data_IF_003217038129
#
_entry.id   IF_003217038129
#
_cell.length_a   1.000
_cell.length_b   1.000
_cell.length_c   1.000
_cell.angle_alpha   90.00
_cell.angle_beta   90.00
_cell.angle_gamma   90.00
#
_symmetry.space_group_name_H-M   'P 1'
#
loop_
_entity.id
_entity.type
_entity.pdbx_description
1 polymer ?
#
# COMPACT_ATOMS: atom_id res chain seq x y z
N UNK A 1 -9.20 26.24 8.07
CA UNK A 1 -8.34 24.96 7.75
C UNK A 1 -9.40 24.68 6.50
N UNK A 2 -8.94 24.43 5.52
CA UNK A 2 -9.57 23.81 4.16
C UNK A 2 -10.77 22.59 4.27
N UNK A 3 -11.61 23.01 3.62
CA UNK A 3 -12.71 21.65 4.11
C UNK A 3 -12.29 20.65 2.92
N UNK A 4 -12.36 18.90 3.91
CA UNK A 4 -12.09 17.83 3.00
C UNK A 4 -13.00 17.14 3.05
N UNK A 5 -13.34 16.84 1.88
CA UNK A 5 -14.58 16.27 1.41
C UNK A 5 -14.20 14.74 0.95
N UNK A 6 -13.13 15.00 0.00
CA UNK A 6 -12.55 13.81 -0.65
C UNK A 6 -11.51 13.57 -0.85
N UNK A 7 -10.66 12.77 -1.69
CA UNK A 7 -9.21 11.79 -1.15
C UNK A 7 -8.44 13.17 -2.29
N UNK A 8 -8.92 13.84 -3.21
CA UNK A 8 -8.03 14.79 -4.17
C UNK A 8 -7.83 16.07 -3.20
N UNK A 9 -8.76 16.33 -2.36
CA UNK A 9 -8.09 17.68 -1.44
C UNK A 9 -7.02 17.40 -0.43
N UNK A 10 -7.15 16.23 0.28
CA UNK A 10 -6.02 15.54 0.71
C UNK A 10 -4.94 15.78 -0.22
N UNK A 11 -4.91 15.42 -1.41
CA UNK A 11 -3.96 15.16 -2.38
C UNK A 11 -3.11 16.46 -2.54
N UNK A 12 -4.47 17.86 -3.21
CA UNK A 12 -3.74 19.05 -2.58
C UNK A 12 -3.15 19.35 -2.22
N UNK A 13 -3.64 19.38 -0.90
CA UNK A 13 -3.45 19.60 0.18
C UNK A 13 -1.55 19.42 0.96
N UNK A 14 -1.65 17.84 0.84
CA UNK A 14 -0.11 17.27 0.72
C UNK A 14 1.34 17.70 -0.87
N UNK A 15 0.54 17.99 -1.39
CA UNK A 15 1.24 18.87 -2.46
C UNK A 15 1.93 20.08 -2.21
N UNK A 16 1.35 20.58 -1.50
CA UNK A 16 1.45 22.21 -0.63
C UNK A 16 2.35 22.47 0.54
N UNK A 17 2.08 20.89 1.38
CA UNK A 17 3.30 20.75 2.99
C UNK A 17 4.23 20.10 2.42
N UNK A 18 4.25 18.65 1.94
CA UNK A 18 5.16 18.12 1.50
C UNK A 18 6.45 18.54 0.50
N UNK A 19 7.98 18.47 0.89
CA UNK A 19 8.61 18.75 -0.24
C UNK A 19 8.75 18.14 -1.64
N UNK A 20 8.60 19.08 -2.63
CA UNK A 20 8.16 18.22 -4.06
C UNK A 20 9.21 17.03 -4.39
N UNK A 21 10.25 17.15 -3.64
CA UNK A 21 11.19 15.64 -4.41
C UNK A 21 10.62 14.50 -3.62
N UNK A 22 9.69 14.33 -2.53
CA UNK A 22 9.18 13.55 -1.42
C UNK A 22 7.68 13.45 -1.76
N UNK A 23 6.66 14.65 -2.30
CA UNK A 23 5.45 14.24 -2.89
C UNK A 23 5.49 13.69 -4.18
N UNK A 24 6.75 14.27 -5.19
CA UNK A 24 6.44 13.67 -6.66
C UNK A 24 6.78 12.04 -6.20
N UNK A 25 7.89 11.64 -5.55
CA UNK A 25 8.25 10.37 -4.97
C UNK A 25 6.77 9.21 -4.41
N UNK A 26 6.13 9.92 -4.24
CA UNK A 26 4.94 9.47 -3.94
C UNK A 26 3.77 9.18 -4.63
N UNK A 27 3.63 10.57 -5.90
CA UNK A 27 2.52 10.85 -6.47
C UNK A 27 3.51 10.53 -8.43
N UNK A 28 3.81 9.49 -8.39
CA UNK A 28 4.69 9.12 -8.87
C UNK A 28 4.36 8.04 -9.97
N UNK A 29 4.23 7.75 -11.51
CA UNK A 29 4.39 5.67 -12.13
C UNK A 29 5.70 6.02 -12.59
N UNK A 30 5.97 5.34 -13.52
CA UNK A 30 7.19 4.84 -14.41
C UNK A 30 7.11 4.84 -15.56
N UNK A 31 7.79 5.49 -16.48
CA UNK A 31 8.37 5.98 -17.65
C UNK A 31 7.23 7.07 -18.13
N UNK A 32 5.96 6.69 -18.71
CA UNK A 32 5.28 7.66 -19.63
C UNK A 32 4.08 7.36 -18.00
N UNK A 33 3.96 6.84 -17.18
CA UNK A 33 2.89 6.64 -16.07
C UNK A 33 1.09 6.48 -16.94
N UNK A 34 1.46 5.76 -18.12
CA UNK A 34 0.19 4.81 -18.68
C UNK A 34 -0.19 3.81 -18.17
N UNK A 35 0.20 3.22 -17.48
CA UNK A 35 -0.39 2.32 -16.22
C UNK A 35 -1.01 3.10 -14.90
N UNK A 36 0.08 3.61 -14.50
CA UNK A 36 -0.54 4.59 -13.14
C UNK A 36 -1.89 5.35 -13.52
N UNK A 37 -2.11 6.12 -15.08
CA UNK A 37 -3.07 6.72 -15.03
C UNK A 37 -4.66 5.46 -15.54
N UNK A 38 -3.90 4.70 -15.89
CA UNK A 38 -4.89 3.26 -16.08
C UNK A 38 -5.60 2.44 -14.69
N UNK A 39 -5.10 2.61 -13.67
CA UNK A 39 -5.58 2.34 -12.50
C UNK A 39 -6.77 3.09 -12.21
N UNK A 40 -6.74 4.22 -12.40
CA UNK A 40 -7.85 5.17 -11.94
C UNK A 40 -8.47 5.05 -13.07
N UNK A 41 -8.39 5.47 -14.32
CA UNK A 41 -9.75 5.53 -15.26
C UNK A 41 -10.30 4.27 -15.53
N UNK A 42 -9.93 3.21 -15.79
CA UNK A 42 -10.43 1.61 -15.25
C UNK A 42 -11.54 1.39 -14.27
N UNK A 43 -10.99 1.95 -13.53
CA UNK A 43 -11.75 1.70 -12.06
C UNK A 43 -13.37 2.59 -12.51
N UNK A 44 -12.80 4.14 -13.11
CA UNK A 44 -13.92 4.87 -13.21
C UNK A 44 -14.73 5.09 -14.39
N UNK A 45 -14.42 3.86 -15.06
CA UNK A 45 -15.14 3.19 -16.36
C UNK A 45 -16.65 2.18 -15.71
N UNK A 46 -16.69 1.54 -15.11
CA UNK A 46 -17.22 0.48 -14.44
C UNK A 46 -18.34 1.92 -13.04
N UNK A 47 -19.74 1.08 -14.02
CA UNK A 47 -21.22 1.68 -13.32
C UNK A 47 -21.43 0.85 -12.29
N UNK A 48 -21.92 1.59 -11.23
CA UNK A 48 -22.54 0.93 -10.05
C UNK A 48 -24.16 0.73 -10.32
N UNK A 49 -24.73 -0.43 -10.34
CA UNK A 49 -26.20 -0.71 -10.04
C UNK A 49 -27.09 0.17 -8.96
N UNK A 50 -27.12 1.11 -9.41
CA UNK A 50 -28.26 1.83 -8.22
C UNK A 50 -29.79 0.76 -8.01
N UNK A 51 -30.44 0.36 -6.86
CA UNK A 51 -31.54 -0.27 -6.49
C UNK A 51 -32.34 0.95 -5.30
N UNK A 52 -33.19 0.89 -5.06
CA UNK A 52 -34.61 1.19 -4.65
C UNK A 52 -35.22 1.01 -3.66
N UNK A 53 -36.20 1.34 -2.78
CA UNK A 53 -36.79 0.77 -2.17
C UNK A 53 -36.28 -0.25 -1.02
N UNK A 54 -35.09 -0.64 -0.53
CA UNK A 54 -33.82 -1.84 0.58
C UNK A 54 -34.27 -1.09 1.91
N UNK A 55 -34.53 -1.94 2.98
CA UNK A 55 -34.64 -2.26 3.96
C UNK A 55 -33.07 -1.84 4.27
N UNK A 56 -32.14 -0.75 4.81
CA UNK A 56 -30.65 -0.24 5.06
C UNK A 56 -30.96 -0.12 6.22
N UNK A 57 -31.44 -0.67 7.39
CA UNK A 57 -31.50 -0.17 8.87
C UNK A 57 -30.48 -1.44 9.40
N UNK A 58 -29.98 -2.07 8.81
CA UNK A 58 -28.75 -2.91 8.93
C UNK A 58 -27.80 -2.84 8.48
N UNK A 59 -26.94 -2.19 8.04
CA UNK A 59 -25.47 -1.74 7.12
C UNK A 59 -24.58 -2.35 7.64
N UNK A 60 -23.83 -2.92 7.81
CA UNK A 60 -22.27 -2.75 8.15
C UNK A 60 -21.51 -3.18 6.59
N UNK A 61 -19.81 -2.74 7.32
CA UNK A 61 -19.25 -2.63 6.58
C UNK A 61 -18.18 -3.55 7.18
N UNK A 62 -18.43 -4.26 8.23
CA UNK A 62 -17.51 -5.18 9.37
C UNK A 62 -16.96 -6.08 7.88
N UNK A 63 -15.98 -7.18 8.18
CA UNK A 63 -15.93 -8.10 7.42
C UNK A 63 -14.22 -8.64 7.94
N UNK A 64 -14.24 -9.35 7.51
CA UNK A 64 -12.64 -10.32 7.68
C UNK A 64 -11.65 -10.13 6.70
N UNK A 65 -10.12 -10.09 7.38
CA UNK A 65 -9.17 -10.54 6.08
C UNK A 65 -7.84 -11.71 5.92
N UNK A 66 -7.77 -12.24 6.06
CA UNK A 66 -7.05 -13.89 6.56
C UNK A 66 -7.79 -13.71 8.23
N UNK A 67 -8.88 -13.80 8.35
CA UNK A 67 -9.07 -14.14 9.25
C UNK A 67 -9.05 -13.13 10.52
N UNK A 68 -8.17 -11.90 10.13
CA UNK A 68 -8.89 -10.61 11.32
C UNK A 68 -9.57 -9.82 10.70
N UNK A 69 -10.96 -9.67 11.93
CA UNK A 69 -11.69 -8.62 11.81
C UNK A 69 -11.48 -7.38 11.52
N UNK A 70 -12.08 -6.60 10.76
CA UNK A 70 -11.88 -5.10 10.21
C UNK A 70 -13.21 -4.46 9.81
N UNK A 71 -13.17 -3.29 10.13
CA UNK A 71 -14.22 -2.23 10.14
C UNK A 71 -14.57 -2.13 9.06
N UNK A 72 -13.55 -2.33 7.42
CA UNK A 72 -13.93 -2.28 6.29
C UNK A 72 -13.05 -3.31 5.49
N UNK A 73 -13.46 -3.74 4.25
CA UNK A 73 -12.03 -4.39 3.44
C UNK A 73 -11.18 -3.41 3.14
N UNK A 74 -10.24 -2.76 3.84
CA UNK A 74 -9.57 -2.37 3.46
C UNK A 74 -7.86 -2.39 4.38
N UNK A 75 -6.99 -2.44 3.47
CA UNK A 75 -5.75 -2.40 4.53
C UNK A 75 -5.15 -0.89 3.60
N UNK A 76 -3.95 -0.51 4.83
CA UNK A 76 -2.92 0.22 4.70
C UNK A 76 -1.59 -0.35 3.81
N UNK A 77 -1.54 -0.18 2.19
CA UNK A 77 -0.45 -0.83 1.54
C UNK A 77 0.82 -0.58 1.87
N UNK A 78 2.11 -1.30 2.11
CA UNK A 78 3.39 -0.87 2.05
C UNK A 78 3.70 0.08 1.61
N UNK A 79 4.30 1.09 1.55
CA UNK A 79 5.00 2.14 1.33
C UNK A 79 6.16 3.38 1.73
N UNK A 80 7.66 2.51 1.15
CA UNK A 80 8.73 3.15 1.17
C UNK A 80 8.92 4.07 1.72
N UNK A 81 9.46 5.08 2.61
CA UNK A 81 9.88 6.41 3.01
C UNK A 81 8.56 6.97 2.89
N UNK A 82 7.64 6.51 3.75
CA UNK A 82 6.27 6.82 4.06
C UNK A 82 7.16 8.10 5.40
N UNK A 83 8.04 8.15 6.40
CA UNK A 83 8.57 9.04 7.08
C UNK A 83 8.85 10.43 6.27
N UNK A 84 8.96 10.20 4.83
CA UNK A 84 9.54 11.54 4.50
C UNK A 84 8.61 12.25 4.09
N UNK A 85 6.79 11.70 3.63
CA UNK A 85 5.42 12.23 3.74
C UNK A 85 5.61 13.22 4.93
N UNK A 86 5.53 12.62 6.14
CA UNK A 86 5.71 13.62 7.46
C UNK A 86 6.28 12.89 8.50
N UNK A 87 7.15 13.85 9.37
CA UNK A 87 7.93 13.03 10.63
C UNK A 87 6.81 11.93 11.44
N UNK A 88 8.14 10.61 11.64
CA UNK A 88 7.90 9.49 12.34
C UNK A 88 6.23 8.67 11.70
N UNK A 89 5.76 9.32 9.90
CA UNK A 89 4.88 9.23 9.15
C UNK A 89 4.57 7.42 9.70
N UNK A 90 5.32 6.11 9.63
CA UNK A 90 4.30 5.47 9.38
C UNK A 90 4.00 4.81 10.69
N UNK A 91 4.46 5.51 11.72
CA UNK A 91 4.02 5.38 13.41
C UNK A 91 2.39 6.10 13.68
N UNK A 92 1.94 7.45 12.75
CA UNK A 92 1.33 8.25 12.66
C UNK A 92 0.04 7.09 11.90
N UNK A 93 0.56 6.40 10.58
CA UNK A 93 -0.09 5.91 9.88
C UNK A 93 -0.71 4.55 10.54
N UNK A 94 0.08 3.87 11.24
CA UNK A 94 -0.22 2.70 12.24
C UNK A 94 -1.33 2.98 13.21
N UNK A 95 -1.13 4.02 13.68
CA UNK A 95 -2.24 4.68 15.19
C UNK A 95 -3.38 4.76 14.27
N UNK A 96 -3.59 5.45 12.84
CA UNK A 96 -4.45 6.06 12.86
C UNK A 96 -5.05 4.38 11.91
N UNK A 97 -4.63 3.61 11.54
CA UNK A 97 -5.44 2.26 10.98
C UNK A 97 -5.71 1.54 12.02
N UNK A 98 -5.12 1.41 13.17
CA UNK A 98 -5.85 0.47 14.36
C UNK A 98 -6.64 1.35 14.99
N UNK A 99 -6.69 2.67 15.27
CA UNK A 99 -7.88 3.81 15.71
C UNK A 99 -9.44 3.26 14.07
N UNK A 100 -9.00 2.98 13.44
CA UNK A 100 -10.04 2.79 12.45
C UNK A 100 -10.54 1.51 12.07
N UNK A 101 -9.60 0.51 13.16
CA UNK A 101 -10.13 -1.04 12.97
C UNK A 101 -9.73 -1.57 11.52
N UNK A 102 -8.63 -1.27 10.82
CA UNK A 102 -8.18 -1.71 9.79
C UNK A 102 -5.89 -2.11 9.77
N UNK A 103 -5.99 -2.81 8.93
CA UNK A 103 -4.29 -3.28 9.08
C UNK A 103 -3.37 -2.18 8.58
N UNK A 104 -2.74 -1.85 9.08
CA UNK A 104 -1.66 -1.31 8.46
C UNK A 104 0.07 -2.50 8.37
N UNK A 105 0.54 -2.18 6.81
CA UNK A 105 1.63 -2.51 6.35
C UNK A 105 2.96 -1.69 6.34
N UNK A 106 3.69 -2.08 7.21
CA UNK A 106 4.84 -1.59 7.83
C UNK A 106 6.35 -2.06 6.30
N UNK A 107 6.63 -1.25 5.87
CA UNK A 107 7.84 -1.88 4.49
C UNK A 107 9.14 -1.86 5.08
N UNK A 108 9.47 -3.03 4.72
CA UNK A 108 11.34 -3.22 4.63
C UNK A 108 11.90 -1.62 4.99
N UNK A 109 11.26 -0.89 3.37
CA UNK A 109 12.37 0.23 3.62
C UNK A 109 11.28 1.43 3.71
N UNK A 110 10.68 1.18 4.88
CA UNK A 110 10.43 1.97 5.75
C UNK A 110 11.68 3.01 6.71
N UNK A 111 10.94 4.51 7.29
CA UNK A 111 12.51 5.32 8.08
C UNK A 111 11.72 5.00 9.19
N UNK A 112 10.77 4.47 10.15
CA UNK A 112 10.72 3.94 11.32
C UNK A 112 10.98 2.79 11.44
N UNK A 113 11.42 1.97 12.33
CA UNK A 113 11.74 0.67 12.47
C UNK A 113 10.65 -0.07 12.88
N UNK A 114 10.41 -1.88 12.62
CA UNK A 114 9.43 -2.78 13.27
C UNK A 114 9.22 -2.46 14.62
N UNK A 115 9.97 -2.08 15.41
CA UNK A 115 10.01 -2.41 16.90
C UNK A 115 9.56 -0.25 17.43
N UNK A 116 9.88 0.18 16.21
CA UNK A 116 9.28 1.35 16.74
C UNK A 116 7.75 2.09 16.50
N UNK A 117 6.98 1.03 15.65
CA UNK A 117 6.33 0.84 15.31
C UNK A 117 5.47 -0.13 16.24
N UNK A 118 5.89 -1.06 16.48
CA UNK A 118 5.20 -1.78 17.73
C UNK A 118 5.15 -1.30 19.17
N UNK A 119 6.07 -0.43 19.53
CA UNK A 119 5.99 0.34 20.73
C UNK A 119 4.80 1.70 20.63
N UNK A 120 4.59 1.82 19.22
CA UNK A 120 4.39 3.19 19.41
C UNK A 120 3.18 2.48 19.28
N UNK A 121 2.28 2.09 18.71
CA UNK A 121 0.83 1.17 18.90
C UNK A 121 0.07 -0.01 19.68
N UNK A 122 1.50 -0.80 19.84
CA UNK A 122 0.91 -1.87 21.23
C UNK A 122 0.28 -3.06 20.30
N UNK A 123 -0.08 -2.68 18.88
CA UNK A 123 -1.21 -3.30 18.33
C UNK A 123 0.05 -3.97 16.98
N UNK A 124 -1.05 -5.29 16.83
CA UNK A 124 -0.62 -5.78 15.39
C UNK A 124 -0.56 -5.39 14.48
N UNK A 125 0.31 -6.00 13.38
CA UNK A 125 0.41 -4.52 12.38
C UNK A 125 1.14 -6.12 11.19
N UNK A 126 1.25 -5.44 10.15
CA UNK A 126 1.73 -6.67 9.43
C UNK A 126 2.87 -5.87 8.55
N UNK A 127 3.82 -6.91 8.71
CA UNK A 127 5.11 -6.64 7.48
C UNK A 127 5.70 -6.93 6.17
N UNK A 128 6.40 -5.78 5.85
CA UNK A 128 6.26 -6.65 4.45
C UNK A 128 7.83 -7.01 3.82
N UNK A 129 8.14 -8.01 3.40
CA UNK A 129 9.33 -8.28 2.75
C UNK A 129 9.80 -7.98 1.46
N UNK A 130 10.56 -7.44 1.20
CA UNK A 130 11.66 -8.04 -0.03
C UNK A 130 12.32 -8.97 -0.45
N UNK A 131 12.47 -9.38 -0.96
CA UNK A 131 13.59 -10.76 -1.75
C UNK A 131 14.78 -9.85 -1.99
N UNK A 132 15.62 -10.24 -0.90
CA UNK A 132 17.37 -9.55 -1.28
C UNK A 132 18.37 -10.53 -1.10
N UNK A 133 19.02 -10.65 -1.75
CA UNK A 133 20.58 -11.12 -1.68
C UNK A 133 21.15 -11.86 -0.48
N UNK A 134 21.14 -11.07 0.67
CA UNK A 134 21.95 -11.25 1.92
C UNK A 134 20.41 -12.09 2.48
N UNK A 135 20.15 -13.57 2.81
CA UNK A 135 19.32 -14.17 3.15
C UNK A 135 19.34 -14.20 5.10
N UNK A 136 20.70 -14.19 5.23
CA UNK A 136 20.55 -14.00 7.10
C UNK A 136 19.73 -12.71 7.16
N UNK A 137 20.61 -11.56 6.84
CA UNK A 137 19.51 -10.14 6.95
C UNK A 137 17.80 -10.18 7.28
N UNK A 138 17.57 -11.02 5.92
CA UNK A 138 16.33 -11.64 5.72
C UNK A 138 15.43 -12.41 6.83
N UNK A 139 16.17 -13.39 6.97
CA UNK A 139 16.08 -14.24 8.37
C UNK A 139 15.54 -13.32 9.65
N UNK A 140 16.65 -12.09 9.76
CA UNK A 140 16.81 -11.20 10.96
C UNK A 140 15.30 -10.16 10.89
N UNK A 141 15.37 -10.17 9.58
CA UNK A 141 13.88 -9.16 9.46
C UNK A 141 13.02 -9.93 9.94
N UNK A 142 12.54 -11.19 9.11
CA UNK A 142 11.06 -12.10 9.72
C UNK A 142 11.25 -12.14 11.20
N UNK A 143 12.45 -12.88 11.93
CA UNK A 143 12.34 -12.88 13.22
C UNK A 143 11.89 -11.62 14.04
N UNK A 144 12.43 -10.74 13.63
CA UNK A 144 12.29 -9.14 14.44
C UNK A 144 10.66 -8.46 14.01
N UNK A 145 10.00 -9.43 12.93
CA UNK A 145 9.14 -9.42 12.78
C UNK A 145 7.93 -10.43 13.78
N UNK A 146 8.56 -11.29 13.97
CA UNK A 146 8.05 -12.29 14.81
C UNK A 146 7.89 -11.86 16.31
N UNK A 147 9.17 -11.41 16.42
CA UNK A 147 9.81 -10.54 18.58
C UNK A 147 8.27 -9.46 18.59
N UNK A 148 8.33 -8.68 17.63
CA UNK A 148 6.99 -7.36 17.61
C UNK A 148 5.95 -7.86 17.19
N UNK A 149 5.12 -9.44 17.16
CA UNK A 149 4.03 -9.30 17.00
C UNK A 149 3.28 -9.04 16.07
N UNK A 150 3.47 -8.70 14.81
CA UNK A 150 3.35 -8.82 13.62
C UNK A 150 2.45 -10.03 13.15
N UNK A 151 0.86 -9.86 12.69
CA UNK A 151 -0.40 -10.76 12.38
C UNK A 151 -0.03 -11.62 11.55
N UNK A 152 0.93 -10.67 9.94
CA UNK A 152 1.19 -11.37 9.01
C UNK A 152 2.46 -11.01 7.95
N UNK A 153 3.34 -11.88 7.40
CA UNK A 153 4.30 -11.12 6.82
C UNK A 153 3.36 -10.94 4.87
N UNK A 154 3.65 -10.05 4.41
CA UNK A 154 3.94 -9.54 2.96
C UNK A 154 4.85 -9.66 2.22
N UNK A 155 5.14 -10.69 1.52
CA UNK A 155 6.43 -10.52 0.58
C UNK A 155 5.65 -10.02 -0.84
N UNK A 156 7.16 -9.19 -1.55
CA UNK A 156 6.64 -8.45 -2.67
C UNK A 156 7.19 -9.09 -3.71
N UNK A 157 6.94 -9.28 -4.82
CA UNK A 157 7.73 -10.02 -5.82
C UNK A 157 7.74 -9.11 -7.30
N UNK A 158 7.34 -8.11 -7.35
CA UNK A 158 7.11 -7.26 -8.50
C UNK A 158 8.38 -6.60 -8.15
N UNK A 159 9.11 -6.45 -7.70
CA UNK A 159 10.64 -5.75 -7.63
C UNK A 159 11.98 -6.22 -7.27
N UNK A 160 12.30 -7.04 -8.02
CA UNK A 160 13.23 -7.69 -8.55
C UNK A 160 13.95 -6.72 -9.19
N UNK A 161 13.60 -5.87 -10.27
CA UNK A 161 14.41 -4.72 -10.77
C UNK A 161 13.53 -3.22 -10.81
N UNK A 162 14.15 -2.36 -10.37
CA UNK A 162 13.33 -0.87 -10.11
C UNK A 162 12.80 -0.39 -11.49
N UNK A 163 11.85 -0.34 -11.75
CA UNK A 163 11.10 0.52 -13.07
C UNK A 163 11.76 1.86 -12.30
N UNK A 164 11.79 2.71 -13.74
CA UNK A 164 12.39 4.18 -14.25
C UNK A 164 11.23 5.05 -13.91
N UNK A 165 11.37 5.51 -12.68
CA UNK A 165 10.69 6.60 -12.34
C UNK A 165 11.27 8.13 -12.46
N UNK A 166 10.94 8.60 -13.89
CA UNK A 166 11.33 9.78 -14.17
C UNK A 166 11.56 11.18 -13.11
N UNK A 167 10.21 11.33 -12.64
CA UNK A 167 10.09 12.16 -11.21
C UNK A 167 11.21 12.11 -10.45
N UNK A 168 11.63 11.13 -9.76
CA UNK A 168 12.44 11.03 -9.05
C UNK A 168 13.90 10.96 -9.39
N UNK A 169 14.10 10.41 -10.61
CA UNK A 169 15.05 10.73 -10.86
C UNK A 169 15.39 12.42 -11.27
N UNK A 170 14.83 13.29 -11.67
CA UNK A 170 14.80 14.86 -12.09
C UNK A 170 14.52 15.61 -10.55
N UNK A 171 14.24 14.37 -9.96
CA UNK A 171 14.09 15.18 -8.23
C UNK A 171 15.42 14.86 -7.58
N UNK A 172 16.64 14.57 -8.35
CA UNK A 172 17.49 13.75 -7.56
C UNK A 172 17.79 12.76 -6.43
N UNK A 173 16.41 11.70 -6.40
CA UNK A 173 16.05 10.72 -6.11
C UNK A 173 16.89 9.42 -6.62
N UNK A 174 18.02 9.17 -6.89
CA UNK A 174 18.68 8.66 -7.42
C UNK A 174 19.74 7.53 -6.32
N UNK A 175 20.66 7.06 -6.65
CA UNK A 175 20.98 5.82 -5.41
C UNK A 175 23.03 6.48 -6.39
N UNK A 176 23.72 6.76 -5.45
CA UNK A 176 23.24 8.11 -4.30
C UNK A 176 22.68 9.06 -4.62
N UNK A 177 21.68 9.61 -3.66
CA UNK A 177 20.62 10.69 -3.52
C UNK A 177 21.53 12.30 -4.24
N UNK A 178 21.19 13.22 -4.78
CA UNK A 178 21.80 14.25 -4.79
C UNK A 178 20.54 15.19 -4.69
N UNK A 179 20.97 16.11 -3.51
CA UNK A 179 20.13 17.62 -3.32
C UNK A 179 20.51 18.35 -4.35
N UNK A 180 19.92 19.11 -5.09
CA UNK A 180 20.02 19.82 -6.43
C UNK A 180 19.85 21.37 -5.74
N UNK A 181 19.88 22.32 -6.62
CA UNK A 181 19.87 23.65 -5.76
C UNK A 181 18.66 24.01 -5.88
N UNK A 182 17.45 23.81 -6.95
CA UNK A 182 16.30 23.58 -7.30
C UNK A 182 15.17 22.90 -5.90
N UNK A 183 16.02 21.81 -5.43
CA UNK A 183 15.56 20.79 -3.87
C UNK A 183 15.50 21.42 -2.93
N UNK A 184 16.53 22.23 -2.56
CA UNK A 184 16.97 23.00 -1.52
C UNK A 184 16.50 24.55 -1.12
N UNK A 185 16.07 25.20 -2.18
CA UNK A 185 15.19 26.05 -2.39
C UNK A 185 13.54 25.94 -2.17
N UNK A 186 13.15 24.74 -2.61
CA UNK A 186 11.76 24.01 -2.48
C UNK A 186 11.26 23.86 -0.84
N UNK A 187 12.47 23.18 -0.62
CA UNK A 187 12.67 22.68 1.26
C UNK A 187 12.41 23.74 2.24
N UNK A 188 13.41 24.86 1.83
CA UNK A 188 12.98 26.01 2.66
C UNK A 188 11.30 26.76 2.53
N UNK A 189 10.92 26.29 1.45
CA UNK A 189 9.42 27.10 1.28
C UNK A 189 8.25 25.87 1.73
N UNK A 190 8.55 25.05 2.90
CA UNK A 190 8.20 23.84 3.99
C UNK A 190 8.52 24.00 5.04
N UNK A 191 9.28 25.26 6.06
CA UNK A 191 9.22 25.18 7.47
C UNK A 191 8.07 24.06 8.39
N UNK A 192 7.57 24.22 8.27
CA UNK A 192 6.05 22.97 9.01
C UNK A 192 6.95 21.90 9.13
N UNK A 193 7.57 21.12 8.04
CA UNK A 193 8.25 19.98 7.34
C UNK A 193 9.30 19.77 7.64
N UNK A 194 10.17 20.91 7.91
CA UNK A 194 10.99 20.94 8.26
C UNK A 194 11.36 20.88 9.42
N UNK A 195 10.92 21.34 10.54
CA UNK A 195 10.69 21.51 11.79
C UNK A 195 10.02 20.37 12.10
N UNK A 196 9.19 19.60 11.49
CA UNK A 196 8.98 18.35 12.00
C UNK A 196 10.20 17.13 12.14
N UNK A 197 11.02 17.60 10.97
CA UNK A 197 12.05 16.46 10.74
C UNK A 197 13.09 16.85 11.29
N UNK A 198 13.68 17.99 11.87
CA UNK A 198 14.97 18.16 12.93
C UNK A 198 13.83 18.02 14.19
N UNK A 199 12.75 17.49 14.70
CA UNK A 199 12.29 17.20 16.10
C UNK A 199 12.02 15.64 15.88
N UNK A 200 12.79 14.88 15.17
CA UNK A 200 12.57 13.13 14.75
C UNK A 200 13.80 12.69 15.02
N UNK A 201 13.79 11.46 15.28
CA UNK A 201 15.17 10.66 15.04
C UNK A 201 14.99 9.68 14.02
N UNK A 202 13.67 9.77 13.60
CA UNK A 202 13.55 8.57 12.55
C UNK A 202 14.00 9.59 11.00
N UNK A 203 15.21 9.44 10.65
CA UNK A 203 15.45 10.16 9.49
C UNK A 203 16.79 9.42 8.54
N UNK A 204 16.58 7.71 8.73
CA UNK A 204 16.71 7.08 7.73
C UNK A 204 16.27 5.37 7.93
N UNK A 205 16.24 4.80 6.63
CA UNK A 205 15.81 3.36 6.66
C UNK A 205 15.61 2.82 8.25
N UNK A 206 15.31 2.83 9.11
CA UNK A 206 14.82 1.78 10.36
C UNK A 206 15.10 0.53 10.46
N UNK A 207 15.15 0.04 9.63
CA UNK A 207 14.92 -1.45 9.22
C UNK A 207 16.72 -1.85 8.49
N UNK A 208 17.11 -0.82 7.92
CA UNK A 208 18.08 -1.64 7.12
C UNK A 208 19.21 -0.89 7.81
N UNK A 209 19.53 0.48 8.65
CA UNK A 209 20.59 0.91 8.90
C UNK A 209 20.57 0.51 10.38
N UNK A 210 22.05 0.14 10.78
CA UNK A 210 22.48 -0.56 11.92
C UNK A 210 22.17 -2.28 11.98
N UNK A 211 21.58 -2.54 11.14
CA UNK A 211 20.76 -4.21 11.36
C UNK A 211 21.92 -4.85 9.95
N UNK A 212 21.67 -4.43 8.85
CA UNK A 212 22.95 -4.86 8.24
C UNK A 212 23.83 -4.77 8.00
N UNK A 213 25.11 -5.88 7.14
CA UNK A 213 26.65 -5.81 7.56
C UNK A 213 26.60 -4.37 6.61
N UNK A 214 27.69 -3.40 7.24
CA UNK A 214 28.65 -2.64 6.99
C UNK A 214 27.57 -1.06 6.39
N UNK A 215 26.30 -1.31 6.95
CA UNK A 215 25.50 0.03 6.58
C UNK A 215 25.40 0.89 7.82
N UNK A 216 26.07 1.81 7.83
CA UNK A 216 26.00 2.88 9.03
C UNK A 216 25.81 3.94 8.79
N UNK A 217 25.62 4.34 7.17
CA UNK A 217 25.50 5.69 6.79
C UNK A 217 24.88 5.63 5.64
N UNK A 218 24.39 6.61 5.34
CA UNK A 218 23.41 7.56 4.31
C UNK A 218 23.96 6.93 2.28
N UNK A 219 25.48 6.76 2.70
CA UNK A 219 25.97 6.33 1.25
C UNK A 219 26.25 4.90 1.46
N UNK A 220 27.03 4.10 2.24
CA UNK A 220 26.82 2.64 2.29
C UNK A 220 25.37 1.88 2.10
N UNK A 221 24.83 2.81 2.90
CA UNK A 221 22.69 2.41 2.38
C UNK A 221 23.01 2.03 1.07
N UNK A 222 23.58 3.72 0.48
CA UNK A 222 22.76 3.56 -1.25
C UNK A 222 23.02 2.29 -1.77
N UNK A 223 24.58 2.44 -1.70
CA UNK A 223 25.30 1.35 -2.47
C UNK A 223 24.79 -0.47 -1.99
N UNK A 224 24.44 -0.32 -0.88
CA UNK A 224 23.79 -1.47 -0.49
C UNK A 224 22.34 -1.68 -0.79
N UNK A 225 21.33 -0.91 -0.94
CA UNK A 225 20.21 -1.24 -1.32
C UNK A 225 20.32 -1.61 -3.37
N UNK A 226 21.27 -0.80 -3.91
CA UNK A 226 21.69 -1.17 -5.41
C UNK A 226 21.75 -2.52 -5.58
N UNK A 227 22.72 -3.20 -4.68
CA UNK A 227 22.92 -4.69 -4.51
C UNK A 227 22.29 -5.88 -4.28
N UNK A 228 21.09 -5.39 -3.46
CA UNK A 228 20.49 -6.65 -2.67
C UNK A 228 19.19 -6.82 -3.13
N UNK A 229 18.71 -6.31 -4.19
CA UNK A 229 17.62 -6.75 -5.19
C UNK A 229 17.64 -8.51 -6.15
N UNK A 230 17.61 -9.33 -5.78
CA UNK A 230 17.58 -10.57 -5.64
C UNK A 230 16.75 -10.86 -7.03
N UNK A 231 18.27 -10.71 -8.15
CA UNK A 231 17.57 -11.25 -9.29
C UNK A 231 17.31 -12.42 -9.83
N UNK A 232 17.69 -13.29 -8.78
CA UNK A 232 17.83 -14.43 -8.95
C UNK A 232 16.16 -15.21 -8.22
N UNK A 233 15.14 -14.35 -7.73
CA UNK A 233 13.84 -14.53 -6.98
C UNK A 233 12.85 -15.58 -7.82
N UNK A 234 12.83 -16.68 -7.07
CA UNK A 234 11.59 -17.19 -7.84
C UNK A 234 11.28 -18.27 -6.99
N UNK A 235 10.04 -19.46 -7.22
CA UNK A 235 8.85 -20.15 -6.66
C UNK A 235 9.49 -20.72 -5.35
N UNK A 236 10.50 -21.18 -5.49
CA UNK A 236 11.10 -22.02 -4.19
C UNK A 236 11.68 -21.28 -3.04
N UNK A 237 11.62 -19.61 -3.49
CA UNK A 237 12.12 -18.63 -2.29
C UNK A 237 10.79 -18.39 -1.51
N UNK A 238 9.70 -18.55 -2.03
CA UNK A 238 8.37 -18.00 -1.20
C UNK A 238 7.89 -19.29 -0.44
N UNK A 239 8.64 -20.87 -0.83
CA UNK A 239 8.77 -21.63 0.04
C UNK A 239 9.48 -21.57 1.35
N UNK A 240 10.89 -20.66 1.51
CA UNK A 240 11.76 -20.55 2.32
C UNK A 240 11.20 -19.80 3.13
N UNK A 241 10.85 -18.54 2.77
CA UNK A 241 9.87 -17.45 3.17
C UNK A 241 8.96 -17.81 4.18
N UNK A 242 7.71 -18.95 3.52
CA UNK A 242 6.42 -19.82 4.37
C UNK A 242 7.28 -20.82 5.62
N UNK A 243 8.41 -21.17 5.26
CA UNK A 243 9.23 -21.76 6.82
C UNK A 243 9.42 -20.86 7.51
N UNK A 244 10.40 -19.78 6.60
CA UNK A 244 10.85 -18.86 7.98
C UNK A 244 9.67 -18.25 9.25
N UNK A 245 8.93 -17.75 8.03
CA UNK A 245 7.51 -16.82 8.79
C UNK A 245 6.79 -18.08 9.87
N UNK A 246 6.00 -19.20 9.24
CA UNK A 246 5.42 -19.49 9.70
C UNK A 246 4.00 -19.52 10.20
N UNK A 247 3.29 -18.17 10.06
CA UNK A 247 2.03 -17.73 9.74
C UNK A 247 1.29 -17.09 8.85
N UNK A 248 0.54 -16.21 8.58
CA UNK A 248 -0.08 -15.92 7.50
C UNK A 248 0.88 -15.12 6.66
N UNK A 249 0.83 -15.94 5.29
CA UNK A 249 2.01 -15.41 4.21
C UNK A 249 0.79 -14.59 3.42
N UNK A 250 1.04 -13.48 2.92
CA UNK A 250 0.42 -12.57 1.45
C UNK A 250 1.37 -12.28 0.20
N UNK A 251 1.15 -12.57 -0.46
CA UNK A 251 1.54 -12.32 -1.79
C UNK A 251 1.41 -11.19 -2.58
N UNK A 252 2.04 -10.06 -3.01
CA UNK A 252 1.77 -8.89 -3.31
C UNK A 252 2.58 -8.85 -4.93
N UNK A 253 2.05 -8.18 -6.10
CA UNK A 253 2.66 -7.86 -6.85
C UNK A 253 2.18 -9.08 -8.29
N UNK A 254 0.99 -9.80 -7.83
CA UNK A 254 0.53 -10.46 -9.81
C UNK A 254 -0.01 -10.23 -10.07
N UNK A 255 -0.12 -10.24 -11.37
CA UNK A 255 -0.90 -9.59 -12.74
C UNK A 255 -1.36 -11.01 -13.28
N UNK A 256 -0.82 -11.95 -13.32
CA UNK A 256 -1.00 -13.37 -14.38
C UNK A 256 -1.32 -13.94 -13.56
N UNK A 257 -2.57 -14.57 -14.71
CA UNK A 257 -3.50 -15.89 -13.32
C UNK A 257 -2.28 -16.77 -13.82
N UNK A 258 -1.17 -17.17 -14.18
CA UNK A 258 -0.92 -18.09 -14.30
C UNK A 258 0.22 -18.46 -12.73
N UNK A 259 0.81 -16.80 -12.41
CA UNK A 259 1.56 -16.63 -11.41
C UNK A 259 0.58 -16.97 -10.49
N UNK A 260 -0.54 -16.71 -10.08
CA UNK A 260 -1.70 -16.46 -9.22
C UNK A 260 -1.97 -17.60 -9.05
N UNK A 261 -1.64 -18.95 -9.82
CA UNK A 261 -2.02 -20.04 -9.61
C UNK A 261 -0.59 -21.03 -8.65
N UNK A 262 0.87 -20.49 -9.40
CA UNK A 262 1.54 -20.63 -8.42
C UNK A 262 1.32 -20.62 -7.29
N UNK A 263 0.87 -18.85 -6.52
CA UNK A 263 0.95 -17.94 -5.70
C UNK A 263 -0.24 -19.03 -4.54
N UNK A 264 -1.16 -19.78 -4.88
CA UNK A 264 -1.87 -20.38 -4.44
C UNK A 264 -1.46 -22.20 -4.01
N UNK A 265 -0.57 -22.52 -4.82
CA UNK A 265 0.54 -23.42 -4.63
C UNK A 265 1.19 -23.56 -3.86
N UNK A 266 1.60 -22.29 -3.67
CA UNK A 266 2.72 -21.92 -2.30
C UNK A 266 2.06 -22.42 -1.21
N UNK A 267 0.98 -21.93 -0.69
CA UNK A 267 0.52 -22.09 0.44
C UNK A 267 0.93 -20.32 0.87
N UNK A 268 0.30 -19.97 0.66
CA UNK A 268 0.37 -18.51 0.92
C UNK A 268 -1.44 -18.57 1.20
N UNK A 269 -1.79 -17.45 2.27
CA UNK A 269 -3.26 -16.77 2.82
C UNK A 269 -4.17 -16.32 2.01
N UNK A 270 -3.29 -15.11 1.39
CA UNK A 270 -3.68 -14.37 0.60
C UNK A 270 -3.09 -13.75 -0.51
N UNK A 271 -3.08 -13.54 -1.86
CA UNK A 271 -2.81 -12.66 -2.75
C UNK A 271 -3.21 -11.37 -2.86
N UNK A 272 -1.95 -10.14 -3.62
CA UNK A 272 -2.49 -8.88 -4.22
C UNK A 272 -2.59 -8.31 -5.48
N UNK A 273 -3.11 -8.59 -6.23
CA UNK A 273 -3.36 -8.73 -7.57
C UNK A 273 -2.73 -6.87 -7.82
N UNK A 274 -1.67 -6.56 -8.40
CA UNK A 274 -1.18 -4.88 -8.00
C UNK A 274 -0.11 -5.05 -9.35
N UNK A 275 0.01 -3.86 -9.86
CA UNK A 275 1.09 -3.50 -10.64
C UNK A 275 2.21 -2.24 -9.70
N UNK A 276 2.46 -2.61 -8.27
CA UNK A 276 3.07 -1.31 -7.43
C UNK A 276 2.33 -0.11 -7.84
N UNK A 277 1.03 0.31 -7.97
CA UNK A 277 0.46 1.59 -8.54
C UNK A 277 1.28 2.03 -9.77
N UNK A 278 1.51 1.53 -10.59
CA UNK A 278 2.13 1.51 -11.82
C UNK A 278 3.63 2.21 -11.94
N UNK A 279 4.09 1.51 -10.69
CA UNK A 279 5.62 2.67 -10.63
C UNK A 279 6.93 0.78 -11.00
N UNK A 280 6.20 -0.17 -11.55
CA UNK A 280 6.98 -0.88 -11.89
C UNK A 280 7.11 -0.91 -13.68
N UNK A 281 6.01 -2.24 -14.60
CA UNK A 281 6.16 -2.43 -15.83
C UNK A 281 5.22 -1.58 -16.22
N UNK A 282 5.55 0.21 -16.78
CA UNK A 282 4.75 0.73 -17.70
C UNK A 282 4.14 0.17 -18.89
N UNK A 283 2.98 0.63 -19.32
CA UNK A 283 2.03 -0.49 -20.47
C UNK A 283 1.77 -1.78 -19.76
N UNK A 284 1.84 -2.34 -18.27
CA UNK A 284 0.97 -3.14 -17.91
C UNK A 284 -0.67 -3.18 -17.69
N UNK A 285 -1.09 -4.16 -17.72
CA UNK A 285 -2.85 -3.50 -17.13
C UNK A 285 -3.09 -3.00 -16.15
N UNK A 286 -4.29 -2.50 -15.81
CA UNK A 286 -4.42 -1.93 -14.57
C UNK A 286 -4.65 -2.90 -13.59
N UNK A 287 -4.66 -3.03 -12.18
CA UNK A 287 -5.05 -3.98 -11.21
C UNK A 287 -6.86 -4.39 -11.08
N UNK A 288 -7.30 -3.47 -11.70
CA UNK A 288 -8.59 -3.52 -11.59
C UNK A 288 -9.34 -4.52 -13.12
N UNK A 289 -8.58 -4.35 -14.14
CA UNK A 289 -8.34 -5.08 -15.06
C UNK A 289 -7.72 -6.33 -15.08
N UNK A 290 -6.90 -6.48 -14.40
CA UNK A 290 -6.81 -8.31 -14.11
C UNK A 290 -6.75 -9.27 -13.07
N UNK A 291 -7.94 -8.42 -12.13
CA UNK A 291 -8.66 -8.52 -11.30
C UNK A 291 -9.70 -9.79 -11.85
N UNK A 292 -10.51 -9.86 -12.15
CA UNK A 292 -11.55 -11.08 -12.55
C UNK A 292 -10.68 -12.03 -12.61
N UNK A 293 -9.81 -11.92 -13.82
CA UNK A 293 -9.13 -13.56 -15.08
C UNK A 293 -8.44 -14.51 -13.36
N UNK A 294 -7.80 -13.13 -12.71
CA UNK A 294 -7.00 -13.99 -11.18
C UNK A 294 -8.07 -14.27 -10.22
N UNK A 295 -9.01 -13.62 -10.18
CA UNK A 295 -10.61 -14.71 -9.32
C UNK A 295 -11.16 -15.56 -10.02
N UNK A 296 -11.35 -15.74 -11.19
CA UNK A 296 -11.95 -17.09 -12.30
C UNK A 296 -11.22 -18.07 -11.41
N UNK A 297 -9.29 -18.02 -11.94
CA UNK A 297 -8.54 -18.61 -11.44
C UNK A 297 -7.69 -19.29 -10.14
N UNK A 298 -8.27 -18.62 -9.32
CA UNK A 298 -7.68 -19.00 -8.12
C UNK A 298 -8.92 -18.52 -6.77
N UNK A 299 -9.78 -17.74 -6.68
CA UNK A 299 -10.57 -16.84 -5.90
C UNK A 299 -11.40 -17.70 -4.90
N UNK A 300 -11.61 -19.37 -4.81
CA UNK A 300 -11.64 -20.32 -4.44
C UNK A 300 -10.64 -21.06 -3.33
N UNK A 301 -9.72 -20.83 -3.72
CA UNK A 301 -8.15 -21.55 -2.91
C UNK A 301 -7.78 -20.66 -2.30
N UNK A 302 -7.25 -19.19 -2.36
CA UNK A 302 -7.14 -18.43 -1.61
C UNK A 302 -7.45 -16.84 -1.74
N UNK A 303 -7.38 -16.08 -0.52
CA UNK A 303 -7.97 -14.67 -0.41
C UNK A 303 -7.30 -13.44 -1.91
N UNK A 304 -8.11 -13.24 -2.98
CA UNK A 304 -7.71 -12.29 -3.72
C UNK A 304 -7.98 -11.09 -3.50
N UNK A 305 -6.89 -10.07 -2.98
CA UNK A 305 -6.95 -8.21 -2.74
C UNK A 305 -6.97 -7.86 -4.17
N UNK A 306 -6.67 -6.60 -4.22
CA UNK A 306 -6.35 -5.73 -4.70
C UNK A 306 -5.50 -4.67 -4.14
N UNK A 307 -4.97 -3.99 -5.44
CA UNK A 307 -4.92 -1.96 -5.12
C UNK A 307 -3.91 -1.53 -6.19
N UNK A 308 -4.25 -0.38 -6.29
CA UNK A 308 -3.85 0.62 -7.32
C UNK A 308 -5.15 1.06 -7.78
N UNK A 309 -5.09 2.43 -7.64
CA UNK A 309 -6.14 3.76 -8.35
C UNK A 309 -6.77 3.65 -6.95
N UNK A 310 -7.16 2.88 -5.95
CA UNK A 310 -8.11 2.98 -5.32
C UNK A 310 -8.36 4.72 -4.48
N UNK A 311 -9.51 5.54 -4.78
CA UNK A 311 -9.29 6.84 -4.40
C UNK A 311 -10.58 7.21 -3.85
N UNK A 312 -11.63 6.25 -3.87
CA UNK A 312 -13.10 6.55 -3.15
C UNK A 312 -13.42 5.16 -2.61
N UNK A 313 -14.69 4.99 -1.43
CA UNK A 313 -15.38 3.67 -1.30
C UNK A 313 -16.15 3.53 -2.86
N UNK A 314 -16.31 4.10 -3.79
CA UNK A 314 -17.09 3.31 -4.50
C UNK A 314 -15.80 2.42 -5.25
N UNK A 315 -14.57 3.13 -5.41
CA UNK A 315 -13.15 1.80 -6.07
C UNK A 315 -13.31 0.81 -5.20
N UNK A 316 -13.73 0.78 -3.32
CA UNK A 316 -13.72 -0.73 -2.94
C UNK A 316 -14.78 -1.42 -3.60
N UNK A 317 -16.07 -0.62 -3.34
CA UNK A 317 -16.96 -1.42 -3.84
C UNK A 317 -16.85 -2.53 -5.23
N UNK A 318 -16.55 -1.09 -6.58
CA UNK A 318 -16.29 -1.93 -7.88
C UNK A 318 -15.12 -3.26 -7.67
N UNK A 319 -13.58 -3.20 -6.63
CA UNK A 319 -13.00 -4.49 -6.60
C UNK A 319 -13.66 -5.40 -6.09
N UNK A 320 -14.81 -5.46 -5.44
CA UNK A 320 -15.37 -6.02 -4.04
C UNK A 320 -16.33 -7.06 -5.60
N UNK A 321 -16.92 -5.64 -6.30
CA UNK A 321 -17.99 -6.67 -7.05
C UNK A 321 -17.43 -7.42 -8.23
N UNK A 322 -16.26 -7.63 -8.21
CA UNK A 322 -15.44 -8.15 -9.17
C UNK A 322 -14.40 -9.27 -8.63
N UNK A 323 -14.72 -9.67 -7.57
CA UNK A 323 -14.68 -10.67 -6.53
C UNK A 323 -13.08 -10.69 -5.89
N UNK A 324 -12.64 -9.28 -5.66
CA UNK A 324 -12.05 -9.14 -4.70
C UNK A 324 -12.65 -9.46 -3.08
N UNK A 325 -11.69 -9.66 -1.96
CA UNK A 325 -12.29 -10.12 -1.11
C UNK A 325 -11.83 -8.61 0.21
N UNK A 326 -10.99 -8.10 -0.23
CA UNK A 326 -10.09 -6.61 -0.26
C UNK A 326 -9.38 -5.74 -0.97
N UNK A 327 -9.25 -4.65 -0.29
CA UNK A 327 -8.21 -3.78 -1.14
C UNK A 327 -7.24 -3.47 -0.23
N UNK A 328 -6.25 -2.42 -0.75
CA UNK A 328 -5.30 -2.07 -0.18
C UNK A 328 -4.93 -0.54 -0.95
N UNK A 329 -4.46 0.67 0.05
CA UNK A 329 -4.36 1.90 -0.28
C UNK A 329 -3.18 2.15 -0.11
N UNK A 330 -2.00 2.77 -1.30
CA UNK A 330 -1.09 3.27 -0.84
C UNK A 330 -1.28 5.07 -1.07
N UNK A 331 -1.25 5.48 -2.30
CA UNK A 331 -1.02 7.17 -2.12
C UNK A 331 -2.67 8.00 -1.58
N UNK A 332 -3.61 7.23 -1.59
CA UNK A 332 -4.87 7.86 -0.52
C UNK A 332 -3.85 8.13 0.88
N UNK A 333 -3.69 7.15 2.15
CA UNK A 333 -3.19 7.26 2.94
C UNK A 333 -1.79 8.35 3.39
N UNK A 334 -1.06 7.96 2.26
CA UNK A 334 -0.16 9.28 1.95
C UNK A 334 -0.41 10.73 1.73
N UNK A 335 -1.32 11.04 0.86
CA UNK A 335 -1.65 12.39 0.68
C UNK A 335 -2.75 12.70 2.24
N UNK A 336 -3.58 11.39 2.64
CA UNK A 336 -3.73 11.90 3.85
C UNK A 336 -2.46 12.16 5.05
N UNK A 337 -1.32 11.65 5.22
CA UNK A 337 -0.46 11.84 6.01
C UNK A 337 0.42 12.88 5.69
N UNK A 338 0.59 13.52 4.88
CA UNK A 338 1.47 14.41 4.29
C UNK A 338 0.69 15.96 4.33
N UNK A 339 -0.63 15.55 4.31
CA UNK A 339 -1.93 16.75 4.39
C UNK A 339 -1.54 17.12 6.20
N UNK A 340 -1.92 16.09 6.94
CA UNK A 340 -2.26 16.57 8.18
C UNK A 340 -1.73 15.16 9.17
N UNK A 341 -0.47 14.92 8.86
CA UNK A 341 -0.33 13.63 9.82
C UNK A 341 -1.29 12.78 9.54
N UNK A 342 -1.66 12.31 11.33
CA UNK A 342 -2.30 11.24 11.93
C UNK A 342 -3.53 11.37 11.31
N UNK A 343 -4.07 12.43 11.88
CA UNK A 343 -5.54 13.56 11.70
C UNK A 343 -5.54 12.85 10.09
N UNK A 344 -4.88 13.56 8.78
CA UNK A 344 -4.83 13.43 7.72
C UNK A 344 -5.27 12.50 7.51
N UNK A 345 -4.47 10.83 7.77
CA UNK A 345 -4.83 9.52 7.69
C UNK A 345 -6.15 8.87 8.01
N UNK A 346 -6.47 9.34 9.29
CA UNK A 346 -7.80 9.03 9.65
C UNK A 346 -8.91 9.63 8.85
N UNK A 347 -8.61 10.93 8.50
CA UNK A 347 -9.17 11.87 8.01
C UNK A 347 -9.85 10.27 6.02
N UNK A 348 -8.43 10.17 5.49
CA UNK A 348 -8.49 9.51 4.65
C UNK A 348 -9.64 8.54 4.86
N UNK A 349 -9.30 7.88 5.76
CA UNK A 349 -10.20 5.97 6.08
C UNK A 349 -11.91 6.77 6.27
N UNK A 350 -11.68 7.66 7.40
CA UNK A 350 -13.42 8.28 6.85
C UNK A 350 -13.97 8.49 6.09
N UNK A 351 -13.24 9.30 4.99
CA UNK A 351 -13.93 9.51 3.67
C UNK A 351 -14.22 8.21 3.02
N UNK A 352 -13.51 7.23 3.04
CA UNK A 352 -13.29 6.00 1.74
C UNK A 352 -14.42 5.10 2.77
N UNK A 353 -14.45 5.05 4.13
CA UNK A 353 -15.74 4.20 4.54
C UNK A 353 -17.14 4.94 4.51
N UNK A 354 -17.13 6.59 4.76
CA UNK A 354 -18.05 6.75 4.52
C UNK A 354 -18.52 6.43 3.08
N UNK A 355 -18.14 6.69 2.10
CA UNK A 355 -18.30 6.23 0.55
C UNK A 355 -18.58 4.94 0.09
N UNK A 356 -18.06 4.27 1.30
CA UNK A 356 -18.62 2.52 0.87
C UNK A 356 -19.48 2.27 1.49
N UNK A 357 -19.90 2.51 2.48
CA UNK A 357 -21.62 2.84 3.56
C UNK A 357 -22.38 3.41 2.42
N UNK A 358 -22.30 4.31 2.20
CA UNK A 358 -22.64 5.31 1.64
C UNK A 358 -23.35 4.52 0.11
N UNK A 359 -22.80 4.09 -0.68
CA UNK A 359 -22.35 3.38 -1.89
C UNK A 359 -23.12 1.95 -2.17
N UNK A 360 -22.84 1.45 -0.57
CA UNK A 360 -23.58 0.56 -0.54
C UNK A 360 -25.10 0.34 -0.12
N UNK A 361 -25.53 1.25 0.86
CA UNK A 361 -26.64 1.82 0.90
C UNK A 361 -27.73 2.26 -0.61
N UNK A 362 -26.94 2.79 -1.67
CA UNK A 362 -27.51 3.40 -2.98
C UNK A 362 -27.09 2.22 -4.08
N UNK A 363 -26.63 1.18 -3.78
CA UNK A 363 -26.87 0.01 -4.40
C UNK A 363 -27.57 -0.81 -3.62
N UNK A 364 -28.36 -0.80 -2.69
CA UNK A 364 -29.23 -1.49 -1.97
C UNK A 364 -28.21 -2.47 -1.00
N UNK A 365 -27.38 -3.04 -0.88
CA UNK A 365 -26.55 -3.87 -0.04
C UNK A 365 -26.37 -3.45 1.42
N UNK A 366 -26.35 -4.54 2.13
CA UNK A 366 -26.29 -4.55 3.78
C UNK A 366 -25.29 -4.73 4.26
N UNK A 367 -24.37 -5.56 3.34
CA UNK A 367 -23.12 -6.34 4.47
C UNK A 367 -21.92 -6.60 2.81
N UNK A 368 -21.31 -6.83 3.55
CA UNK A 368 -19.59 -6.83 2.58
C UNK A 368 -19.87 -8.10 2.17
N UNK A 369 -20.61 -8.76 2.13
CA UNK A 369 -20.53 -10.39 1.67
C UNK A 369 -21.45 -10.34 0.38
N UNK A 370 -22.50 -9.67 0.77
CA UNK A 370 -23.70 -9.40 -0.76
C UNK A 370 -23.25 -8.21 -1.77
N UNK A 371 -22.37 -7.93 -1.78
CA UNK A 371 -20.90 -7.43 -3.02
C UNK A 371 -20.50 -8.58 -3.94
N UNK A 372 -21.34 -8.04 -5.25
CA UNK A 372 -20.44 -9.33 -6.12
C UNK A 372 -21.46 -8.52 -7.76
N UNK A 373 -21.26 -8.95 -8.56
CA UNK A 373 -21.09 -8.86 -9.93
C UNK A 373 -22.68 -8.08 -10.43
N UNK A 374 -23.65 -8.28 -9.79
CA UNK A 374 -24.80 -7.76 -9.63
C UNK A 374 -24.89 -6.46 -9.12
N UNK A 375 -24.18 -6.23 -8.65
CA UNK A 375 -23.75 -4.54 -8.02
C UNK A 375 -23.07 -3.50 -8.95
N UNK A 376 -22.59 -4.57 -9.97
CA UNK A 376 -22.67 -3.43 -11.21
C UNK A 376 -23.45 -3.49 -12.63
N UNK A 377 -23.34 -2.24 -13.23
CA UNK A 377 -24.45 -2.17 -14.22
C UNK A 377 -23.98 -2.60 -15.62
N UNK A 378 -24.45 -3.66 -16.28
CA UNK A 378 -24.72 -3.91 -17.57
C UNK A 378 -25.29 -3.62 -18.08
N UNK A 379 -24.77 -2.93 -19.28
CA UNK A 379 -25.82 -2.35 -20.94
C UNK A 379 -26.54 -3.85 -21.17
N UNK A 380 -27.85 -3.54 -21.61
CA UNK A 380 -28.94 -4.65 -21.52
C UNK A 380 -28.03 -5.15 -23.51
N UNK A 381 -27.95 -6.24 -23.68
CA UNK A 381 -27.31 -6.70 -24.59
C UNK A 381 -28.48 -6.65 -25.97
#
# INVERSE_FOLDING_TARGET
MPVITCIEDLRRLAQRRVPRMFYDYADSGSWTESTYRANERDLQAIRLRQRVAVDLTRRSTATEMIGQAVAMPLALAPTGLTGMQHADGEILAARAAAAMGVPFTLSTMSVCSIEDVAAATGQPFWFQLYMMRDRDFMADLIRRAKDAGCSALMLTLDLQMLGQRHKDIKNGLTTPPRLTLPNLLHLATRPRWCLGMLGTRHRSFGNIVGHAKNVTDLRSLSVWTAEQFDLSLNWRDIEWVQRQWGGKLILKGILDPDDARLAADSGADALVVSNHGGRQLDGAPSSIAALPAIVDAVGERIEVWMDGGIRSGQDVLKALALGARGTLIGRSFLYGLGAQGEAGVKRCLEILHKELDTTMALCGLTHIDQIGPQALWQAPR
#
